data_IF_326918931214
#
_entry.id   IF_326918931214
#
_cell.length_a   1.000
_cell.length_b   1.000
_cell.length_c   1.000
_cell.angle_alpha   90.00
_cell.angle_beta   90.00
_cell.angle_gamma   90.00
#
_symmetry.space_group_name_H-M   'P 1'
#
loop_
_entity.id
_entity.type
_entity.pdbx_description
1 polymer ?
#
# COMPACT_ATOMS: atom_id res chain seq x y z
N UNK A 1 5.71 0.91 21.01
CA UNK A 1 5.29 1.62 20.44
C UNK A 1 3.84 2.38 19.67
N UNK A 2 3.99 4.13 19.48
CA UNK A 2 2.37 4.64 19.26
C UNK A 2 1.94 3.86 17.60
N UNK A 3 0.65 3.37 17.65
CA UNK A 3 0.08 2.63 16.35
C UNK A 3 0.27 3.45 14.82
N UNK A 4 0.33 5.03 15.04
CA UNK A 4 1.01 5.27 14.22
C UNK A 4 1.70 5.41 13.55
N UNK A 5 3.05 5.16 14.09
CA UNK A 5 4.40 4.63 13.48
C UNK A 5 4.83 3.35 12.80
N UNK A 6 3.42 2.61 13.59
CA UNK A 6 3.08 1.09 12.57
C UNK A 6 2.77 1.28 11.18
N UNK A 7 1.95 2.15 11.15
CA UNK A 7 1.27 2.42 9.18
C UNK A 7 2.47 3.53 8.91
N UNK A 8 3.48 3.83 9.50
CA UNK A 8 4.24 4.47 8.31
C UNK A 8 5.54 3.33 7.73
N UNK A 9 5.33 2.27 8.78
CA UNK A 9 6.53 0.94 8.35
C UNK A 9 5.54 -0.11 7.69
N UNK A 10 4.28 0.25 7.46
CA UNK A 10 3.49 -0.63 6.71
C UNK A 10 3.44 0.01 5.33
N UNK A 11 3.40 1.10 5.10
CA UNK A 11 3.25 2.05 4.01
C UNK A 11 4.43 2.93 3.09
N UNK A 12 5.49 2.99 4.09
CA UNK A 12 6.69 3.32 3.30
C UNK A 12 8.00 2.78 3.31
N UNK A 13 8.21 1.75 3.63
CA UNK A 13 9.16 1.04 3.89
C UNK A 13 8.90 -0.07 2.89
N UNK A 14 9.79 -0.37 1.44
CA UNK A 14 9.17 -0.89 0.37
C UNK A 14 9.55 -2.63 0.24
N UNK A 15 10.66 -3.00 0.85
CA UNK A 15 10.24 -4.80 1.00
C UNK A 15 9.76 -4.72 2.25
N UNK A 16 9.32 -6.26 2.36
CA UNK A 16 8.79 -7.30 2.98
C UNK A 16 9.60 -7.23 3.80
N UNK A 17 9.61 -7.40 5.34
CA UNK A 17 10.21 -7.50 6.11
C UNK A 17 10.82 -9.13 6.75
N UNK A 18 11.65 -8.80 7.03
CA UNK A 18 12.95 -10.73 7.82
C UNK A 18 11.69 -11.16 8.29
N UNK A 19 11.40 -10.98 9.69
CA UNK A 19 10.90 -11.70 10.50
C UNK A 19 8.99 -11.70 10.31
N UNK A 20 8.89 -10.29 10.15
CA UNK A 20 7.00 -10.08 9.68
C UNK A 20 7.10 -9.07 8.57
N UNK A 21 6.76 -9.92 7.63
CA UNK A 21 6.42 -9.52 6.21
C UNK A 21 6.07 -7.79 6.26
N UNK A 22 5.20 -7.93 6.76
CA UNK A 22 4.46 -6.22 6.93
C UNK A 22 5.16 -5.27 7.20
N UNK A 23 6.47 -5.17 8.05
CA UNK A 23 7.17 -4.70 8.75
C UNK A 23 8.71 -4.69 8.82
N UNK A 24 9.51 -3.48 8.69
CA UNK A 24 10.99 -3.83 8.15
C UNK A 24 11.44 -4.28 10.03
N UNK A 25 12.28 -5.15 9.63
CA UNK A 25 13.15 -5.66 10.73
C UNK A 25 14.41 -4.19 10.85
N UNK A 26 15.00 -4.20 12.10
CA UNK A 26 16.34 -3.13 12.64
C UNK A 26 17.28 -3.30 11.39
N UNK A 27 17.73 -4.45 10.95
CA UNK A 27 18.46 -3.97 9.71
C UNK A 27 18.11 -3.43 8.67
N UNK A 28 17.11 -4.00 8.17
CA UNK A 28 16.42 -3.04 6.71
C UNK A 28 16.33 -1.62 7.44
N UNK A 29 16.07 -1.33 8.57
CA UNK A 29 15.54 -0.07 9.01
C UNK A 29 16.85 0.82 8.80
N UNK A 30 17.69 0.27 9.33
CA UNK A 30 19.42 0.40 8.83
C UNK A 30 19.88 0.73 7.72
N UNK A 31 20.14 0.04 6.90
CA UNK A 31 20.35 -0.31 5.66
C UNK A 31 19.34 0.39 4.64
N UNK A 32 18.30 0.86 5.07
CA UNK A 32 17.43 1.36 3.86
C UNK A 32 18.06 2.87 3.80
N UNK A 33 18.43 2.92 2.40
CA UNK A 33 18.96 4.36 2.42
C UNK A 33 17.98 5.32 1.86
N UNK A 34 16.79 5.22 1.29
CA UNK A 34 15.94 5.90 0.57
C UNK A 34 14.23 5.39 1.15
N UNK A 35 13.51 6.19 1.62
CA UNK A 35 12.52 6.10 1.89
C UNK A 35 11.28 7.12 0.98
N UNK A 36 10.34 6.90 1.08
CA UNK A 36 9.10 7.51 0.35
C UNK A 36 9.60 9.27 1.17
N UNK A 37 9.72 10.30 0.47
CA UNK A 37 9.42 11.32 0.94
C UNK A 37 7.84 11.70 1.91
N UNK A 38 8.15 11.26 3.08
CA UNK A 38 6.99 11.47 4.18
C UNK A 38 6.32 12.79 4.38
N UNK A 39 5.64 13.56 3.95
CA UNK A 39 5.58 15.06 3.43
C UNK A 39 4.09 14.91 4.56
N UNK A 40 3.56 14.11 4.63
CA UNK A 40 2.39 13.44 5.08
C UNK A 40 2.17 12.46 6.19
N UNK A 41 1.90 12.52 7.39
CA UNK A 41 1.25 11.76 8.68
C UNK A 41 0.32 10.88 7.59
N UNK A 42 0.57 9.63 7.75
CA UNK A 42 -0.29 8.47 6.79
C UNK A 42 -0.82 8.42 8.08
N UNK A 43 -2.29 8.72 8.00
CA UNK A 43 -3.61 8.39 8.98
C UNK A 43 -3.94 6.98 8.73
N UNK A 44 -2.85 6.22 8.73
CA UNK A 44 -3.40 4.49 9.03
C UNK A 44 -2.44 4.20 10.61
N UNK A 45 -3.12 3.28 11.35
CA UNK A 45 -3.43 2.92 12.08
C UNK A 45 -3.05 1.11 12.13
N UNK A 46 -2.05 0.58 12.18
CA UNK A 46 -2.04 -0.92 11.85
C UNK A 46 -1.78 -1.28 13.65
N UNK A 47 -3.18 -1.97 13.80
CA UNK A 47 -3.82 -2.47 15.55
C UNK A 47 -2.99 -4.04 15.57
N UNK A 48 -3.02 -4.10 17.24
CA UNK A 48 -2.42 -5.21 17.61
C UNK A 48 -3.65 -6.37 18.11
N UNK A 49 -3.98 -7.00 17.75
CA UNK A 49 -4.82 -8.15 18.42
C UNK A 49 -4.21 -8.95 19.75
N UNK A 50 -4.86 -8.24 21.25
CA UNK A 50 -3.81 -9.43 22.14
C UNK A 50 -4.05 -10.94 22.77
N UNK A 51 -5.50 -11.34 21.95
CA UNK A 51 -5.97 -12.62 22.25
C UNK A 51 -4.97 -13.01 21.15
N UNK A 52 -5.09 -12.90 19.79
CA UNK A 52 -4.35 -13.92 18.94
C UNK A 52 -2.79 -12.98 18.74
N UNK A 53 -2.32 -12.14 19.51
CA UNK A 53 -0.94 -11.58 19.24
C UNK A 53 -0.76 -11.32 17.61
N UNK A 54 -1.71 -10.97 17.07
CA UNK A 54 -1.58 -10.75 15.51
C UNK A 54 -1.70 -9.08 14.96
N UNK A 55 -0.96 -9.07 14.00
CA UNK A 55 -1.16 -7.72 13.57
C UNK A 55 -2.34 -7.47 12.57
N UNK A 56 -3.21 -6.21 12.78
CA UNK A 56 -4.55 -5.76 11.84
C UNK A 56 -4.16 -4.66 11.16
N UNK A 57 -4.73 -3.98 10.10
CA UNK A 57 -4.83 -2.73 9.22
C UNK A 57 -6.51 -2.99 8.47
N UNK A 58 -7.31 -1.54 9.26
CA UNK A 58 -8.24 -1.34 8.52
C UNK A 58 -8.36 -0.05 7.86
N UNK A 59 -8.56 -0.41 6.33
CA UNK A 59 -8.49 0.70 4.99
C UNK A 59 -8.91 0.18 4.14
N UNK A 60 -8.98 0.54 2.59
CA UNK A 60 -9.80 0.74 1.66
C UNK A 60 -8.57 -0.84 0.96
N UNK A 61 -9.60 -1.75 0.54
CA UNK A 61 -8.54 -3.03 0.05
C UNK A 61 -9.19 -2.87 -1.14
N UNK A 62 -8.56 -3.53 -2.22
CA UNK A 62 -8.62 -4.17 -3.82
C UNK A 62 -7.87 -4.99 -3.54
N UNK A 63 -9.25 -6.25 -3.84
CA UNK A 63 -8.51 -7.88 -3.72
C UNK A 63 -7.53 -8.39 -4.72
N UNK A 64 -7.79 -7.61 -6.02
CA UNK A 64 -6.99 -8.30 -7.36
C UNK A 64 -6.89 -6.52 -8.36
N UNK A 65 -6.01 -6.10 -8.32
CA UNK A 65 -5.29 -5.34 -9.38
C UNK A 65 -3.90 -5.90 -9.45
N UNK A 66 -3.66 -5.41 -11.41
CA UNK A 66 -2.75 -5.69 -11.63
C UNK A 66 -1.80 -4.95 -11.94
N UNK A 67 -0.46 -4.78 -11.33
CA UNK A 67 0.86 -4.19 -11.22
C UNK A 67 1.71 -4.02 -12.57
N UNK A 68 2.18 -3.31 -13.46
CA UNK A 68 2.69 -3.39 -14.87
C UNK A 68 3.75 -1.87 -14.52
N UNK A 69 4.78 -2.50 -15.29
CA UNK A 69 6.05 -1.67 -15.68
C UNK A 69 6.81 -1.21 -14.40
N UNK A 70 6.84 -1.74 -13.36
CA UNK A 70 7.48 -1.54 -12.24
C UNK A 70 8.71 -3.02 -11.99
N UNK A 71 8.78 -3.71 -12.85
CA UNK A 71 9.55 -5.24 -12.78
C UNK A 71 10.99 -5.55 -12.68
N UNK A 72 11.76 -4.11 -13.17
CA UNK A 72 12.87 -3.78 -13.23
C UNK A 72 13.24 -3.19 -12.00
N UNK A 73 14.45 -3.58 -11.28
CA UNK A 73 15.40 -2.95 -10.78
C UNK A 73 15.76 -1.63 -11.71
N UNK A 74 15.68 -0.24 -10.45
CA UNK A 74 16.50 0.49 -11.31
C UNK A 74 17.18 1.18 -10.13
N UNK A 75 18.71 1.18 -10.85
CA UNK A 75 19.59 1.43 -9.40
C UNK A 75 19.75 2.93 -9.77
N UNK A 76 18.78 4.06 -10.74
CA UNK A 76 19.88 4.74 -10.92
C UNK A 76 18.30 5.75 -11.01
N UNK A 77 17.20 5.35 -10.80
CA UNK A 77 15.61 5.77 -10.61
C UNK A 77 15.79 6.26 -9.13
N UNK A 78 14.96 7.67 -9.17
CA UNK A 78 14.77 8.52 -8.49
C UNK A 78 13.49 7.89 -8.43
N UNK A 79 12.78 7.52 -9.06
CA UNK A 79 11.55 7.21 -9.09
C UNK A 79 10.93 6.44 -10.49
N UNK A 80 10.62 5.28 -10.12
CA UNK A 80 9.95 4.19 -11.24
C UNK A 80 8.51 4.57 -11.44
N UNK A 81 7.74 4.70 -12.54
CA UNK A 81 6.78 4.92 -13.32
C UNK A 81 6.16 3.23 -13.77
N UNK A 82 4.34 3.15 -13.86
CA UNK A 82 3.77 1.55 -13.79
C UNK A 82 2.19 2.24 -13.81
N UNK A 83 1.55 1.16 -13.87
CA UNK A 83 -0.10 0.94 -14.12
C UNK A 83 -0.46 0.44 -13.40
N UNK A 84 -0.85 0.63 -12.42
CA UNK A 84 -2.36 -0.17 -11.84
C UNK A 84 -3.48 -0.58 -12.47
N UNK A 85 -3.94 -1.85 -12.87
CA UNK A 85 -5.33 -1.72 -13.79
C UNK A 85 -5.66 -2.62 -12.84
N UNK A 86 -7.02 -2.02 -13.18
CA UNK A 86 -8.48 -2.73 -11.67
C UNK A 86 -9.69 -2.61 -12.61
N UNK A 87 -10.09 -3.85 -12.37
CA UNK A 87 -11.47 -3.90 -12.76
C UNK A 87 -12.49 -3.61 -11.83
N UNK A 88 -13.95 -2.63 -12.52
CA UNK A 88 -14.84 -2.34 -12.11
C UNK A 88 -15.75 -3.32 -11.83
N UNK A 89 -16.51 -2.79 -10.79
CA UNK A 89 -18.25 -3.87 -10.85
C UNK A 89 -19.09 -4.35 -12.50
N UNK A 90 -18.85 -3.71 -13.40
CA UNK A 90 -19.34 -3.93 -14.23
C UNK A 90 -18.28 -4.71 -15.21
N UNK A 91 -17.25 -5.07 -15.06
CA UNK A 91 -15.80 -5.14 -15.76
C UNK A 91 -14.95 -4.48 -16.47
N UNK A 92 -15.44 -3.62 -16.87
CA UNK A 92 -14.45 -2.70 -17.21
C UNK A 92 -13.08 -2.58 -16.71
N UNK A 93 -11.88 -2.45 -17.86
CA UNK A 93 -10.59 -2.71 -16.55
C UNK A 93 -9.88 -0.76 -16.92
N UNK A 94 -9.64 -0.51 -15.69
CA UNK A 94 -9.61 1.40 -15.43
C UNK A 94 -7.68 1.10 -15.17
N UNK A 95 -7.19 1.77 -15.98
CA UNK A 95 -5.87 1.78 -15.61
C UNK A 95 -5.13 3.29 -14.67
N UNK A 96 -4.60 3.49 -13.98
CA UNK A 96 -4.20 4.34 -12.93
C UNK A 96 -2.67 4.65 -13.37
N UNK A 97 -2.20 5.88 -13.25
CA UNK A 97 -0.67 5.91 -13.14
C UNK A 97 0.07 5.72 -12.19
N UNK A 98 1.14 4.81 -11.79
CA UNK A 98 1.81 4.82 -9.82
C UNK A 98 3.14 5.23 -10.13
N UNK A 99 3.55 5.30 -8.94
CA UNK A 99 4.94 5.79 -8.78
C UNK A 99 5.48 4.77 -7.78
N UNK A 100 7.18 4.10 -7.61
CA UNK A 100 7.45 3.85 -6.88
C UNK A 100 9.07 4.71 -6.53
N UNK A 101 8.82 5.29 -5.42
CA UNK A 101 10.29 6.03 -5.11
C UNK A 101 11.07 4.98 -4.50
N UNK A 102 11.34 3.88 -5.00
CA UNK A 102 12.10 2.69 -4.36
C UNK A 102 13.22 1.79 -5.45
N UNK A 103 14.47 1.59 -5.19
CA UNK A 103 14.84 0.83 -6.35
C UNK A 103 14.66 -0.84 -6.70
N UNK A 104 13.99 -1.08 -5.48
CA UNK A 104 13.37 -2.67 -5.61
C UNK A 104 12.52 -2.89 -7.05
N UNK A 105 12.77 -3.92 -7.73
CA UNK A 105 11.66 -4.48 -8.82
C UNK A 105 10.82 -5.07 -7.80
N UNK A 106 8.97 -4.56 -8.58
CA UNK A 106 7.80 -5.27 -7.98
C UNK A 106 6.95 -5.77 -9.50
N UNK A 107 7.43 -7.07 -9.52
CA UNK A 107 6.93 -8.10 -10.38
C UNK A 107 5.86 -7.81 -11.12
N UNK A 108 6.10 -7.72 -12.31
CA UNK A 108 4.56 -7.82 -12.82
C UNK A 108 2.91 -9.09 -12.90
N UNK A 109 2.50 -8.89 -12.16
CA UNK A 109 1.45 -9.81 -11.58
C UNK A 109 0.06 -8.68 -10.64
N UNK A 110 -0.77 -9.74 -10.77
CA UNK A 110 -2.48 -9.21 -9.74
C UNK A 110 -2.05 -9.54 -8.32
N UNK A 111 -1.90 -8.74 -7.87
CA UNK A 111 -1.90 -8.24 -5.64
C UNK A 111 -3.49 -7.96 -5.32
N UNK A 112 -3.47 -8.57 -4.11
CA UNK A 112 -4.52 -7.58 -3.30
C UNK A 112 -3.35 -6.30 -2.63
N UNK A 113 -4.53 -5.14 -2.87
CA UNK A 113 -4.13 -3.64 -2.42
C UNK A 113 -4.58 -3.17 -1.17
N UNK A 114 -3.73 -2.75 -0.70
CA UNK A 114 -4.32 -1.72 0.57
C UNK A 114 -3.83 -0.43 0.95
N UNK A 115 -4.61 0.56 0.71
CA UNK A 115 -4.88 1.83 0.45
C UNK A 115 -4.17 2.50 1.85
N UNK A 116 -3.40 3.56 2.28
CA UNK A 116 -3.27 4.48 3.29
C UNK A 116 -4.75 5.61 3.23
N UNK A 117 -4.59 5.98 4.59
CA UNK A 117 -5.73 6.64 5.00
C UNK A 117 -7.16 6.67 5.12
N UNK A 118 -7.72 7.27 5.53
CA UNK A 118 -8.84 7.61 6.32
C UNK A 118 -9.78 7.64 5.40
N UNK A 119 -10.33 6.22 4.99
CA UNK A 119 -11.59 6.93 4.40
C UNK A 119 -13.11 7.23 5.75
N UNK A 120 -12.71 8.30 6.90
CA UNK A 120 -13.87 8.01 7.67
C UNK A 120 -14.42 8.94 7.22
N UNK A 121 -15.52 8.62 6.53
CA UNK A 121 -16.91 8.96 6.14
C UNK A 121 -16.82 10.28 7.03
N UNK A 122 -16.91 11.59 7.34
CA UNK A 122 -17.38 12.77 8.07
C UNK A 122 -16.62 14.15 8.28
N UNK A 123 -14.88 13.52 7.93
CA UNK A 123 -14.58 14.63 8.20
C UNK A 123 -13.49 15.31 7.03
N UNK A 124 -13.91 16.64 6.87
CA UNK A 124 -13.64 17.85 5.58
C UNK A 124 -11.88 17.19 5.80
N UNK A 125 -11.73 15.61 5.60
CA UNK A 125 -9.85 15.88 5.31
C UNK A 125 -9.98 16.70 4.00
N UNK A 126 -8.64 17.36 3.44
CA UNK A 126 -8.17 17.85 2.26
C UNK A 126 -7.63 16.95 1.64
N UNK A 127 -8.09 16.74 -0.13
CA UNK A 127 -7.56 16.11 -1.01
C UNK A 127 -6.70 15.50 -0.61
N UNK A 128 -6.44 13.99 -0.64
CA UNK A 128 -5.15 13.47 -0.36
C UNK A 128 -4.46 13.75 -1.65
N UNK A 129 -3.51 14.28 -1.88
CA UNK A 129 -3.09 14.58 -2.89
C UNK A 129 -2.33 13.41 -3.42
N UNK A 130 -1.91 12.59 -2.45
CA UNK A 130 -1.25 11.13 -2.53
C UNK A 130 -1.93 10.22 -1.97
N UNK A 131 -2.39 8.91 -2.38
CA UNK A 131 -2.57 7.88 -1.79
C UNK A 131 -0.73 6.91 -1.63
N UNK A 132 -0.38 5.92 -0.70
CA UNK A 132 0.23 5.07 -0.37
C UNK A 132 -0.55 3.28 -0.45
N UNK A 133 -0.03 2.98 -0.96
CA UNK A 133 -0.79 1.41 -1.47
C UNK A 133 0.77 0.25 -0.72
N UNK A 134 0.21 -0.60 -0.57
CA UNK A 134 0.84 -1.64 -0.38
C UNK A 134 0.32 -3.24 -0.95
N UNK A 135 1.07 -3.68 -1.95
CA UNK A 135 1.06 -4.58 -2.87
C UNK A 135 1.31 -5.84 -1.73
N UNK A 136 0.18 -6.61 -1.89
CA UNK A 136 0.71 -7.92 -0.96
C UNK A 136 -0.06 -9.50 -1.41
N UNK A 137 -0.27 -10.58 -1.23
CA UNK A 137 -0.65 -11.89 -1.44
C UNK A 137 -1.69 -12.11 -0.23
N UNK A 138 -2.63 -12.68 -0.32
CA UNK A 138 -3.38 -13.11 0.83
C UNK A 138 -2.80 -15.09 0.51
N UNK A 139 -2.80 -14.96 1.69
CA UNK A 139 -2.56 -16.55 2.56
C UNK A 139 -3.72 -16.85 2.31
N UNK A 140 -3.49 -18.58 2.80
CA UNK A 140 -4.60 -19.33 2.95
C UNK A 140 -5.30 -19.45 4.56
N UNK A 141 -4.70 -18.86 5.11
CA UNK A 141 -5.35 -17.76 6.74
C UNK A 141 -5.85 -16.50 6.25
N UNK A 142 -6.23 -16.09 5.10
CA UNK A 142 -6.77 -14.85 4.75
C UNK A 142 -5.38 -13.81 5.34
N UNK A 143 -4.46 -14.38 5.73
CA UNK A 143 -3.55 -13.17 6.12
C UNK A 143 -2.82 -12.71 5.08
N UNK A 144 -2.38 -11.16 5.19
CA UNK A 144 -1.69 -10.34 4.02
C UNK A 144 -0.83 -10.29 4.16
N UNK A 145 0.20 -10.96 3.16
CA UNK A 145 2.17 -10.62 3.01
C UNK A 145 2.35 -9.63 2.34
N UNK A 146 2.56 -8.98 2.60
CA UNK A 146 3.21 -7.28 2.19
C UNK A 146 4.26 -7.85 1.24
N UNK A 147 4.77 -7.54 -0.10
CA UNK A 147 5.56 -7.64 -1.11
C UNK A 147 5.75 -6.40 -1.29
N UNK A 148 5.27 -5.36 -1.74
CA UNK A 148 5.97 -4.10 -2.10
C UNK A 148 5.06 -2.38 -1.38
N UNK A 149 5.49 -1.36 -1.87
CA UNK A 149 4.72 -0.36 -1.61
C UNK A 149 5.06 0.75 -2.81
N UNK A 150 3.93 1.36 -3.10
CA UNK A 150 4.12 2.41 -4.30
C UNK A 150 2.68 3.60 -4.08
N UNK A 151 3.14 4.65 -4.73
CA UNK A 151 1.80 5.52 -4.47
C UNK A 151 1.23 6.07 -5.82
N UNK A 152 0.46 6.77 -5.73
CA UNK A 152 -0.75 7.44 -6.79
C UNK A 152 -0.37 9.02 -6.72
N UNK A 153 -0.24 9.73 -7.36
CA UNK A 153 0.12 10.73 -7.00
C UNK A 153 -0.93 12.40 -8.02
N UNK A 154 -1.35 11.15 -9.19
CA UNK A 154 -1.92 11.91 -9.52
C UNK A 154 -3.19 12.64 -9.19
N UNK A 155 -4.10 13.79 -8.86
CA UNK A 155 -5.22 14.14 -8.26
C UNK A 155 -6.38 13.69 -9.01
N UNK A 156 -6.50 13.96 -10.34
CA UNK A 156 -7.43 13.94 -11.10
C UNK A 156 -7.38 11.87 -11.19
N UNK A 157 -6.70 11.45 -11.23
CA UNK A 157 -6.69 9.41 -11.24
C UNK A 157 -7.07 9.29 -10.22
N UNK A 158 -6.87 10.12 -8.80
CA UNK A 158 -7.18 9.92 -7.17
C UNK A 158 -8.38 10.02 -6.85
N UNK A 159 -9.03 11.28 -7.59
CA UNK A 159 -10.16 11.59 -7.98
C UNK A 159 -11.28 10.47 -8.38
N UNK A 160 -11.08 10.24 -9.75
CA UNK A 160 -11.68 9.20 -10.71
C UNK A 160 -11.69 7.84 -9.58
N UNK A 161 -10.76 7.17 -9.67
CA UNK A 161 -10.39 6.65 -8.35
C UNK A 161 -11.63 6.22 -6.89
N UNK A 162 -11.65 7.59 -6.63
CA UNK A 162 -12.44 7.58 -5.67
C UNK A 162 -14.04 7.68 -5.51
N UNK A 163 -14.33 7.96 -7.10
CA UNK A 163 -15.92 8.17 -7.41
C UNK A 163 -15.75 7.06 -8.01
N UNK A 164 -15.40 6.12 -8.59
CA UNK A 164 -15.58 4.68 -9.11
C UNK A 164 -15.69 3.90 -7.74
N UNK A 165 -15.16 4.09 -7.15
CA UNK A 165 -15.77 3.13 -5.75
C UNK A 165 -14.40 1.70 -5.60
N UNK A 166 -13.63 1.79 -6.25
CA UNK A 166 -13.03 0.20 -6.74
C UNK A 166 -12.42 0.02 -5.29
N UNK A 167 -12.16 0.77 -4.04
CA UNK A 167 -12.25 0.28 -3.19
C UNK A 167 -12.75 -0.25 -2.12
N UNK A 168 -13.09 -1.38 -1.47
CA UNK A 168 -14.21 -1.18 -0.42
C UNK A 168 -13.28 -1.37 0.83
N UNK A 169 -14.25 -0.99 1.75
CA UNK A 169 -13.88 -0.80 3.37
C UNK A 169 -13.34 -2.27 3.45
N UNK A 170 -12.16 -2.98 3.88
CA UNK A 170 -12.06 -3.96 4.69
C UNK A 170 -11.79 -3.71 6.28
N UNK A 171 -12.50 -3.94 7.31
CA UNK A 171 -12.31 -3.61 8.40
C UNK A 171 -11.43 -4.79 9.42
N UNK A 172 -11.16 -5.75 8.80
CA UNK A 172 -9.74 -6.55 9.47
C UNK A 172 -9.02 -7.13 8.39
N UNK A 173 -7.51 -6.43 7.91
CA UNK A 173 -6.37 -7.13 6.75
C UNK A 173 -5.46 -7.97 8.02
N UNK A 174 -5.80 -9.13 8.82
CA UNK A 174 -4.15 -9.95 9.61
C UNK A 174 -3.05 -9.40 8.17
N UNK A 175 -1.95 -8.65 9.13
CA UNK A 175 -0.95 -8.82 8.35
C UNK A 175 0.01 -10.51 8.61
N UNK A 176 0.84 -10.63 7.66
CA UNK A 176 2.28 -11.47 7.79
C UNK A 176 3.00 -11.09 7.89
#
# INVERSE_FOLDING_TARGET
MRTKHRGDMFFLYPRPGSEQAWRPSWNQVIAERRLPTGKVGLCADVGRDEETNSDWYEGVCIEEGRIQGLDTDDPKGLLRHGKLVVKDDVGTLHSFEIVAAHLYAIPEDSYCLLASGQWKSGVRAAPSTEIYWVAGRRLPEQRFRKVAVFSMTDVKEIQMFKTLGFGKRSLRNYLA
#
